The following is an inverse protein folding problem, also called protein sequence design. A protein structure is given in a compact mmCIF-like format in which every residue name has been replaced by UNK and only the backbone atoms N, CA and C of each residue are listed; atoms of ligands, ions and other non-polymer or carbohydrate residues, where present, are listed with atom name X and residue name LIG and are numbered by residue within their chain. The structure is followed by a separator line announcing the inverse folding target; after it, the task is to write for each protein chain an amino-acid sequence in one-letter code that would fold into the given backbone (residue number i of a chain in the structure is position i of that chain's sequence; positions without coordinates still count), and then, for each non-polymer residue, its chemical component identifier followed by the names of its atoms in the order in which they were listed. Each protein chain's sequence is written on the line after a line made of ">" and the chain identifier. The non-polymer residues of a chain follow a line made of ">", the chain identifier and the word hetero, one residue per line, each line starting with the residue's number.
data_IF_227158620822
#
_entry.id   IF_227158620822
#
_cell.length_a   1.000
_cell.length_b   1.000
_cell.length_c   1.000
_cell.angle_alpha   90.00
_cell.angle_beta   90.00
_cell.angle_gamma   90.00
#
_symmetry.space_group_name_H-M   'P 1'
#
loop_
_entity.id
_entity.type
_entity.pdbx_description
1 polymer ?
#
# COMPACT_ATOMS: atom_id res chain seq x y z
N UNK A 1 -21.43 20.10 -40.45
CA UNK A 1 -21.47 19.97 -38.80
C UNK A 1 -22.14 18.84 -39.09
N UNK A 2 -20.95 17.59 -38.42
CA UNK A 2 -21.32 16.17 -38.41
C UNK A 2 -21.31 16.31 -36.93
N UNK A 3 -22.72 15.79 -36.49
CA UNK A 3 -22.44 15.61 -35.00
C UNK A 3 -22.27 14.33 -34.79
N UNK A 4 -21.40 14.19 -33.66
CA UNK A 4 -20.65 13.37 -33.48
C UNK A 4 -21.78 12.55 -32.32
N UNK A 5 -22.16 11.22 -32.96
CA UNK A 5 -23.27 10.43 -32.08
C UNK A 5 -21.72 9.88 -31.58
N UNK A 6 -22.00 10.02 -29.86
CA UNK A 6 -21.36 9.70 -28.66
C UNK A 6 -22.25 7.99 -28.47
N UNK A 7 -21.07 7.29 -28.93
CA UNK A 7 -21.76 5.79 -28.93
C UNK A 7 -22.30 5.41 -27.51
N UNK A 8 -23.52 5.70 -27.71
CA UNK A 8 -24.23 5.10 -26.57
C UNK A 8 -24.04 3.66 -25.60
N UNK A 9 -23.70 2.51 -26.34
CA UNK A 9 -22.83 1.45 -26.14
C UNK A 9 -22.11 1.40 -25.20
N UNK A 10 -20.82 2.27 -25.23
CA UNK A 10 -20.21 2.37 -24.10
C UNK A 10 -20.31 2.89 -22.98
N UNK A 11 -21.20 4.12 -22.74
CA UNK A 11 -21.53 3.88 -21.40
C UNK A 11 -22.71 3.52 -21.11
N UNK A 12 -23.29 2.39 -21.50
CA UNK A 12 -23.78 1.47 -20.96
C UNK A 12 -22.77 -0.07 -20.49
N UNK A 13 -21.88 0.04 -21.19
CA UNK A 13 -20.77 -1.34 -20.76
C UNK A 13 -20.39 -0.45 -19.16
N UNK A 14 -20.08 0.30 -19.35
CA UNK A 14 -18.96 1.38 -18.29
C UNK A 14 -20.23 1.60 -17.33
N UNK A 15 -21.14 1.98 -17.58
CA UNK A 15 -22.22 1.72 -16.76
C UNK A 15 -22.83 0.48 -15.64
N UNK A 16 -22.79 -0.59 -16.51
CA UNK A 16 -22.29 -1.82 -16.21
C UNK A 16 -21.93 -2.36 -15.04
N UNK A 17 -20.62 -1.78 -15.77
CA UNK A 17 -19.01 -2.14 -14.90
C UNK A 17 -19.28 -1.79 -13.64
N UNK A 18 -19.46 -0.35 -13.19
CA UNK A 18 -19.34 0.22 -11.89
C UNK A 18 -20.58 -0.47 -11.45
N UNK A 19 -21.80 -0.71 -11.79
CA UNK A 19 -23.05 -1.27 -11.40
C UNK A 19 -22.73 -2.56 -10.58
N UNK A 20 -22.18 -3.46 -11.50
CA UNK A 20 -21.78 -4.76 -10.59
C UNK A 20 -20.50 -4.17 -9.46
N UNK A 21 -19.83 -3.85 -9.79
CA UNK A 21 -18.58 -2.98 -8.27
C UNK A 21 -19.01 -3.02 -7.16
N UNK A 22 -20.16 -1.65 -7.25
CA UNK A 22 -21.59 -1.00 -6.64
C UNK A 22 -22.36 -2.21 -6.09
N UNK A 23 -23.26 -3.13 -6.48
CA UNK A 23 -23.65 -4.15 -5.84
C UNK A 23 -22.72 -5.19 -5.31
N UNK A 24 -21.11 -5.62 -5.41
CA UNK A 24 -20.68 -6.42 -4.68
C UNK A 24 -20.51 -5.56 -3.62
N UNK A 25 -20.36 -3.92 -3.37
CA UNK A 25 -19.78 -3.48 -2.51
C UNK A 25 -20.86 -2.79 -1.49
N UNK A 26 -21.96 -3.28 -1.70
CA UNK A 26 -23.30 -3.27 -0.82
C UNK A 26 -23.59 -5.11 -0.21
N UNK A 27 -22.73 -6.08 0.06
CA UNK A 27 -22.53 -6.82 0.62
C UNK A 27 -23.13 -5.98 1.95
N UNK A 28 -23.40 -6.61 3.28
CA UNK A 28 -23.30 -6.41 4.51
C UNK A 28 -22.01 -6.25 4.90
N UNK A 29 -21.34 -7.25 3.97
CA UNK A 29 -19.60 -7.43 4.56
C UNK A 29 -18.49 -6.60 4.37
N UNK A 30 -19.00 -5.48 2.97
CA UNK A 30 -17.78 -4.33 3.18
C UNK A 30 -18.50 -3.49 3.79
N UNK A 31 -19.77 -2.90 3.66
CA UNK A 31 -19.47 -1.74 4.79
C UNK A 31 -19.49 -1.91 5.97
N UNK A 32 -19.81 -3.58 6.81
CA UNK A 32 -19.04 -3.61 7.91
C UNK A 32 -17.81 -3.78 8.37
N UNK A 33 -16.94 -4.38 7.46
CA UNK A 33 -15.51 -4.24 7.56
C UNK A 33 -15.13 -2.45 7.36
N UNK A 34 -15.76 -1.70 6.78
CA UNK A 34 -14.98 -0.42 6.71
C UNK A 34 -15.74 0.12 8.01
N UNK A 35 -16.98 0.01 8.89
CA UNK A 35 -17.11 0.45 10.05
C UNK A 35 -16.11 -0.22 10.82
N UNK A 36 -15.72 -1.14 11.05
CA UNK A 36 -14.76 -1.85 12.31
C UNK A 36 -13.26 -1.10 11.62
N UNK A 37 -13.02 -1.01 10.43
CA UNK A 37 -11.78 -0.10 10.17
C UNK A 37 -11.91 0.99 10.98
N UNK A 38 -12.70 1.62 10.54
CA UNK A 38 -13.03 3.21 10.72
C UNK A 38 -12.63 3.52 12.27
N UNK A 39 -13.81 2.69 12.83
CA UNK A 39 -13.67 2.66 14.59
C UNK A 39 -12.62 2.11 15.23
N UNK A 40 -11.76 1.13 14.49
CA UNK A 40 -10.14 1.37 15.62
C UNK A 40 -9.41 1.99 14.85
N UNK A 41 -9.53 2.87 13.72
CA UNK A 41 -8.45 3.91 13.53
C UNK A 41 -8.93 5.01 14.78
N UNK A 42 -9.96 5.22 14.63
CA UNK A 42 -10.62 6.16 15.57
C UNK A 42 -10.34 6.34 17.01
N UNK A 43 -10.16 4.74 17.51
CA UNK A 43 -9.51 4.25 18.67
C UNK A 43 -8.70 4.43 18.30
N UNK A 44 -7.59 4.32 17.75
CA UNK A 44 -6.18 4.06 17.37
C UNK A 44 -5.95 5.93 17.93
N UNK A 45 -6.15 6.53 17.03
CA UNK A 45 -6.17 7.95 17.39
C UNK A 45 -6.27 8.75 18.96
N UNK A 46 -7.67 8.11 19.40
CA UNK A 46 -7.87 8.45 20.98
C UNK A 46 -6.72 7.95 21.52
N UNK A 47 -6.75 6.81 21.70
CA UNK A 47 -5.30 6.38 22.89
C UNK A 47 -3.78 6.92 22.61
N UNK A 48 -3.41 7.34 20.78
CA UNK A 48 -1.92 8.20 20.77
C UNK A 48 -2.26 9.48 21.24
N UNK A 49 -3.31 10.44 21.26
CA UNK A 49 -3.12 11.69 21.86
C UNK A 49 -3.86 11.74 23.31
N UNK A 50 -5.09 10.79 23.63
CA UNK A 50 -5.68 11.25 24.76
C UNK A 50 -4.74 10.09 26.16
N UNK A 51 -4.12 8.69 25.39
CA UNK A 51 -4.19 8.01 26.63
C UNK A 51 -2.47 7.82 26.79
N UNK A 52 -1.94 7.79 25.95
CA UNK A 52 -0.40 7.25 26.01
C UNK A 52 0.69 8.55 26.46
N UNK A 53 0.91 8.72 27.41
CA UNK A 53 2.07 9.44 28.03
C UNK A 53 3.09 10.43 26.97
N UNK A 54 3.54 10.96 27.06
CA UNK A 54 4.55 11.93 26.53
C UNK A 54 5.91 10.93 26.87
N UNK A 55 6.67 10.28 25.59
CA UNK A 55 8.16 9.80 25.81
C UNK A 55 8.86 11.12 26.56
N UNK A 56 9.83 10.42 27.46
CA UNK A 56 10.87 11.29 28.45
C UNK A 56 11.67 12.03 27.42
N UNK A 57 11.83 11.56 26.30
CA UNK A 57 12.90 12.06 25.09
C UNK A 57 12.99 12.93 24.48
N UNK A 58 11.60 12.39 23.53
CA UNK A 58 11.14 12.93 22.30
C UNK A 58 9.90 13.49 22.37
N UNK A 59 9.12 13.54 23.78
CA UNK A 59 8.08 14.06 23.70
C UNK A 59 6.82 13.83 22.94
N UNK A 60 6.28 14.49 22.57
CA UNK A 60 5.00 14.14 21.05
C UNK A 60 5.26 13.72 20.57
N UNK A 61 6.90 14.15 19.67
CA UNK A 61 7.31 13.55 18.49
C UNK A 61 6.96 11.95 18.12
N UNK A 62 7.33 11.58 19.82
CA UNK A 62 7.23 9.90 19.52
C UNK A 62 5.85 9.39 19.10
N UNK A 63 4.77 10.12 19.03
CA UNK A 63 3.53 9.42 18.49
C UNK A 63 3.51 9.33 17.23
N UNK A 64 4.44 9.98 16.12
CA UNK A 64 4.61 9.76 14.61
C UNK A 64 4.41 7.92 14.68
N UNK A 65 5.49 7.42 15.67
CA UNK A 65 5.82 6.14 15.75
C UNK A 65 4.37 5.15 15.33
N UNK A 66 3.39 5.56 16.11
CA UNK A 66 2.22 4.52 15.80
C UNK A 66 1.36 4.68 14.71
N UNK A 67 2.00 5.82 13.52
CA UNK A 67 1.25 5.91 12.33
C UNK A 67 2.27 5.25 11.73
N UNK A 68 4.03 5.79 11.96
CA UNK A 68 4.81 5.31 10.95
C UNK A 68 5.24 4.32 10.52
N UNK A 69 5.19 3.26 12.09
CA UNK A 69 5.23 1.97 11.95
C UNK A 69 4.08 1.02 11.46
N UNK A 70 2.81 1.59 11.78
CA UNK A 70 1.73 0.58 11.18
C UNK A 70 1.96 0.48 9.77
N UNK A 71 2.15 2.19 9.45
CA UNK A 71 1.86 2.09 7.69
C UNK A 71 2.84 1.45 6.98
N UNK A 72 3.84 1.25 7.96
CA UNK A 72 5.16 0.29 7.54
C UNK A 72 4.69 -1.03 7.51
N UNK A 73 4.14 -1.46 8.06
CA UNK A 73 4.21 -2.63 8.68
C UNK A 73 2.97 -3.34 7.25
N UNK A 74 1.83 -2.52 7.51
CA UNK A 74 0.72 -2.53 6.37
C UNK A 74 1.48 -2.38 4.67
N UNK A 75 2.55 -1.32 4.42
CA UNK A 75 2.60 -1.58 2.99
C UNK A 75 3.63 -2.47 2.83
N UNK A 76 4.60 -3.36 3.96
CA UNK A 76 4.94 -4.69 3.40
C UNK A 76 4.05 -5.85 3.09
N UNK A 77 3.00 -6.03 4.25
CA UNK A 77 1.81 -6.69 3.22
C UNK A 77 1.09 -6.60 1.91
N UNK A 78 1.40 -5.43 1.51
CA UNK A 78 1.14 -5.01 0.53
C UNK A 78 1.63 -5.59 -0.54
N UNK A 79 3.25 -5.82 -0.48
CA UNK A 79 4.28 -5.99 -1.07
C UNK A 79 4.12 -7.15 -1.49
N UNK A 80 4.35 -7.92 -0.29
CA UNK A 80 4.03 -9.27 -0.23
C UNK A 80 2.58 -9.97 -0.93
N UNK A 81 1.51 -9.31 -0.67
CA UNK A 81 0.40 -9.57 -1.49
C UNK A 81 0.76 -9.42 -3.28
N UNK A 82 1.89 -8.31 -3.77
CA UNK A 82 2.44 -8.20 -4.74
C UNK A 82 3.23 -9.59 -5.62
N UNK A 83 4.31 -9.54 -4.41
CA UNK A 83 5.32 -11.22 -4.74
C UNK A 83 4.17 -11.61 -4.88
N UNK A 84 3.40 -12.91 -3.97
CA UNK A 84 2.45 -13.42 -4.55
C UNK A 84 1.93 -13.55 -5.69
N UNK A 85 0.83 -12.68 -5.86
CA UNK A 85 0.05 -12.26 -6.97
C UNK A 85 0.94 -12.43 -8.22
N UNK A 86 2.05 -11.93 -8.20
CA UNK A 86 3.09 -11.74 -9.70
C UNK A 86 3.54 -13.37 -9.80
N UNK A 87 3.85 -13.81 -8.68
CA UNK A 87 4.34 -14.74 -8.86
C UNK A 87 3.47 -15.79 -9.85
N UNK A 88 2.18 -16.12 -9.13
CA UNK A 88 0.97 -16.73 -9.48
C UNK A 88 0.84 -15.98 -10.85
N UNK A 89 0.56 -14.95 -11.35
CA UNK A 89 0.54 -14.61 -12.48
C UNK A 89 1.13 -15.13 -13.59
N UNK A 90 2.78 -15.34 -13.00
CA UNK A 90 3.45 -15.67 -14.19
C UNK A 90 3.47 -16.82 -14.32
N UNK A 91 3.13 -17.86 -13.64
CA UNK A 91 2.92 -19.04 -13.73
C UNK A 91 1.69 -19.89 -14.42
N UNK A 92 0.59 -18.84 -13.86
CA UNK A 92 -0.44 -19.18 -14.56
C UNK A 92 -0.95 -18.47 -15.77
N UNK A 93 -0.45 -17.05 -15.94
CA UNK A 93 -1.22 -15.99 -16.67
C UNK A 93 -2.21 -15.37 -16.49
N UNK A 94 -3.14 -15.77 -14.98
CA UNK A 94 -4.32 -15.82 -14.80
C UNK A 94 -4.86 -14.05 -14.93
N UNK A 95 -5.48 -13.54 -15.74
CA UNK A 95 -5.71 -11.69 -15.52
C UNK A 95 -5.75 -11.42 -14.23
N UNK A 96 -6.66 -12.11 -13.20
CA UNK A 96 -6.89 -12.02 -11.77
C UNK A 96 -5.94 -11.74 -11.04
N UNK A 97 -4.68 -12.79 -10.85
CA UNK A 97 -3.87 -12.00 -10.24
C UNK A 97 -2.64 -10.99 -10.78
N UNK A 98 -2.79 -10.68 -11.90
CA UNK A 98 -2.11 -9.64 -12.50
C UNK A 98 -2.96 -8.21 -11.78
N UNK A 99 -4.15 -8.11 -12.00
CA UNK A 99 -5.10 -7.31 -11.29
C UNK A 99 -5.19 -6.90 -9.92
N UNK A 100 -4.58 -8.31 -8.91
CA UNK A 100 -4.56 -8.32 -7.53
C UNK A 100 -3.31 -7.53 -7.26
N UNK A 101 -1.97 -8.29 -8.21
CA UNK A 101 -0.84 -7.51 -8.29
C UNK A 101 -0.56 -5.74 -8.28
N UNK A 102 -1.46 -5.55 -9.18
CA UNK A 102 -1.72 -3.72 -9.78
C UNK A 102 -2.72 -2.87 -8.57
N UNK A 103 -3.62 -3.81 -7.93
CA UNK A 103 -4.30 -3.00 -6.93
C UNK A 103 -3.11 -3.23 -5.42
N UNK A 104 -2.46 -4.47 -5.36
CA UNK A 104 -1.90 -4.14 -3.74
C UNK A 104 -0.51 -3.09 -4.61
N UNK A 105 0.00 -3.45 -5.34
CA UNK A 105 1.26 -2.47 -6.07
C UNK A 105 1.09 -1.02 -5.94
N UNK A 106 0.04 -0.27 -6.34
CA UNK A 106 0.03 1.03 -5.87
C UNK A 106 -0.78 1.49 -4.48
N UNK A 107 -1.56 0.43 -3.92
CA UNK A 107 -1.90 0.96 -2.24
C UNK A 107 -0.66 0.49 -1.39
N UNK A 108 0.16 -0.27 -1.68
CA UNK A 108 2.04 0.00 -1.30
C UNK A 108 2.42 0.80 -1.86
N UNK A 109 2.24 1.27 -2.84
CA UNK A 109 3.24 2.24 -3.20
C UNK A 109 2.83 3.64 -2.29
N UNK A 110 1.32 3.89 -2.00
CA UNK A 110 1.12 5.04 -0.88
C UNK A 110 1.03 4.75 0.30
N UNK A 111 0.92 3.75 0.60
CA UNK A 111 1.54 3.13 2.14
C UNK A 111 3.23 3.72 2.52
N UNK A 112 3.91 3.28 1.23
CA UNK A 112 5.22 3.64 1.51
C UNK A 112 5.99 5.05 0.98
N UNK A 113 4.64 5.55 0.66
CA UNK A 113 4.98 7.41 0.42
C UNK A 113 4.88 8.08 1.75
N UNK A 114 3.75 7.52 2.53
CA UNK A 114 3.43 7.75 3.88
C UNK A 114 4.32 7.78 4.84
N UNK A 115 5.17 6.41 4.51
CA UNK A 115 6.22 5.85 5.44
C UNK A 115 7.58 7.04 5.05
N UNK A 116 7.57 7.07 3.90
CA UNK A 116 8.83 7.79 3.95
C UNK A 116 8.85 9.86 3.98
N UNK A 117 7.41 10.24 4.16
CA UNK A 117 7.17 10.93 4.37
C UNK A 117 7.53 11.52 5.98
N UNK A 118 6.57 10.42 6.68
CA UNK A 118 6.44 10.40 8.13
C UNK A 118 7.79 10.17 8.80
N UNK A 119 8.92 9.32 8.19
CA UNK A 119 10.15 9.10 8.90
C UNK A 119 11.14 9.92 8.84
N UNK A 120 10.74 11.11 7.52
CA UNK A 120 11.31 12.22 7.25
C UNK A 120 11.20 13.29 8.48
N UNK A 121 10.10 13.31 8.80
CA UNK A 121 9.04 14.08 9.43
C UNK A 121 9.86 14.00 11.16
N UNK A 122 9.93 12.60 11.55
CA UNK A 122 10.77 11.92 12.93
C UNK A 122 12.14 12.50 12.77
N UNK A 123 12.56 12.08 11.82
CA UNK A 123 13.87 11.71 11.16
C UNK A 123 14.67 13.48 11.79
N UNK A 124 14.17 14.74 11.25
CA UNK A 124 14.58 16.04 11.46
C UNK A 124 14.20 16.25 12.54
N UNK A 125 13.21 15.89 13.60
CA UNK A 125 12.76 16.11 14.94
C UNK A 125 13.69 15.49 15.90
N UNK A 126 14.47 14.29 15.07
CA UNK A 126 15.32 13.27 16.07
C UNK A 126 16.75 13.60 16.06
N UNK A 127 17.48 14.35 14.56
CA UNK A 127 18.55 14.31 13.87
C UNK A 127 18.80 15.92 13.48
N UNK A 128 17.71 16.53 13.68
CA UNK A 128 17.87 17.98 13.44
C UNK A 128 18.11 18.05 11.19
N UNK A 129 17.51 17.02 10.69
CA UNK A 129 18.02 16.81 9.23
C UNK A 129 16.76 15.93 8.58
N UNK A 130 16.13 16.63 7.58
CA UNK A 130 15.28 15.32 6.76
C UNK A 130 15.57 14.25 6.11
N UNK A 131 16.45 14.08 5.85
CA UNK A 131 17.05 12.79 5.56
C UNK A 131 18.39 12.52 5.85
N UNK A 132 19.16 11.36 5.93
CA UNK A 132 20.26 10.84 6.28
C UNK A 132 20.88 10.20 5.44
N UNK A 133 21.82 10.52 4.38
CA UNK A 133 22.21 9.17 3.59
C UNK A 133 23.35 8.50 4.15
N UNK A 134 23.50 8.47 5.06
CA UNK A 134 24.44 7.48 5.96
C UNK A 134 23.89 6.73 6.58
N UNK A 135 22.94 6.89 7.16
CA UNK A 135 21.61 5.79 7.39
C UNK A 135 20.48 4.68 6.61
N UNK A 136 21.13 3.58 6.46
CA UNK A 136 21.09 2.55 5.64
C UNK A 136 19.54 2.04 5.37
N UNK A 137 18.85 2.09 6.04
CA UNK A 137 17.25 1.99 6.73
C UNK A 137 16.76 2.60 5.72
N UNK A 138 16.93 4.04 5.73
CA UNK A 138 16.38 5.10 5.29
C UNK A 138 16.99 5.10 3.41
N UNK A 139 18.13 4.95 2.84
CA UNK A 139 18.54 4.44 1.97
C UNK A 139 18.11 3.73 1.01
N UNK A 140 17.65 2.23 2.01
CA UNK A 140 17.25 1.42 1.01
C UNK A 140 15.72 1.28 1.11
N UNK A 141 15.34 2.08 2.11
CA UNK A 141 12.94 2.25 1.87
C UNK A 141 13.40 3.09 0.90
N UNK A 142 14.46 4.40 0.51
CA UNK A 142 14.46 5.14 -0.54
C UNK A 142 14.45 4.65 -2.01
N UNK A 143 15.15 3.39 -1.99
CA UNK A 143 15.49 2.23 -2.56
C UNK A 143 14.17 1.72 -3.26
N UNK A 144 13.28 1.53 -2.36
CA UNK A 144 12.33 0.59 -2.66
C UNK A 144 11.02 1.13 -3.15
N UNK A 145 11.21 2.67 -2.55
CA UNK A 145 9.93 3.29 -2.99
C UNK A 145 10.11 3.59 -4.84
N UNK A 146 10.98 3.64 -4.75
CA UNK A 146 11.63 4.04 -6.39
C UNK A 146 11.35 3.18 -7.37
N UNK A 147 11.60 1.70 -6.77
CA UNK A 147 11.24 0.66 -7.27
C UNK A 147 9.86 0.56 -7.67
N UNK A 148 8.87 0.33 -6.81
CA UNK A 148 7.18 1.17 -6.51
C UNK A 148 6.88 1.68 -7.54
N UNK A 149 7.32 2.88 -7.44
CA UNK A 149 7.06 4.48 -8.41
C UNK A 149 7.37 3.65 -10.03
N UNK A 150 8.39 2.72 -10.56
CA UNK A 150 8.75 2.31 -11.84
C UNK A 150 7.65 1.30 -11.93
N UNK A 151 7.36 0.51 -11.03
CA UNK A 151 6.50 -0.04 -11.04
C UNK A 151 4.86 0.55 -11.52
N UNK A 152 4.48 1.33 -11.03
CA UNK A 152 3.17 2.24 -11.29
C UNK A 152 3.72 2.90 -12.27
N UNK A 153 4.63 3.32 -12.62
CA UNK A 153 4.60 4.27 -14.23
C UNK A 153 4.68 3.26 -15.00
N UNK A 154 5.25 2.05 -15.25
CA UNK A 154 5.40 1.01 -15.77
C UNK A 154 3.88 0.46 -16.62
N UNK A 155 3.10 0.28 -15.06
CA UNK A 155 1.76 -0.03 -15.10
C UNK A 155 0.52 1.01 -15.71
N UNK A 156 0.83 2.57 -15.77
CA UNK A 156 0.26 3.06 -16.52
C UNK A 156 0.61 3.67 -17.33
N UNK A 157 1.68 3.05 -18.11
CA UNK A 157 2.55 4.30 -19.53
C UNK A 157 3.04 2.98 -20.39
N UNK A 158 3.04 2.10 -19.63
CA UNK A 158 3.88 0.97 -20.81
C UNK A 158 3.22 0.12 -21.54
N UNK A 159 3.57 -0.52 -22.62
CA UNK A 159 2.75 -1.20 -23.47
C UNK A 159 1.87 -2.29 -23.00
N UNK A 160 0.77 -2.01 -23.44
CA UNK A 160 -0.45 -3.03 -22.46
C UNK A 160 0.05 -4.85 -23.13
N UNK A 161 0.85 -4.99 -24.22
CA UNK A 161 1.34 -6.42 -24.12
C UNK A 161 2.00 -6.87 -23.20
N UNK A 162 2.67 -5.51 -22.85
CA UNK A 162 4.32 -6.20 -21.93
C UNK A 162 4.08 -5.81 -20.40
N UNK A 163 3.11 -4.82 -19.92
CA UNK A 163 3.64 -4.76 -18.56
C UNK A 163 2.59 -5.17 -17.55
N UNK A 164 1.75 -6.46 -17.99
CA UNK A 164 1.41 -7.51 -17.01
C UNK A 164 2.70 -8.20 -16.74
N UNK A 165 3.70 -8.56 -17.87
CA UNK A 165 5.00 -9.48 -17.53
C UNK A 165 6.02 -8.65 -16.86
N UNK A 166 6.27 -7.69 -17.51
CA UNK A 166 7.18 -6.67 -16.87
C UNK A 166 6.86 -6.33 -15.54
N UNK A 167 6.02 -5.81 -15.51
CA UNK A 167 5.12 -5.42 -13.93
C UNK A 167 5.46 -6.33 -13.08
N UNK A 168 5.32 -7.66 -13.39
CA UNK A 168 4.97 -9.01 -12.63
C UNK A 168 6.52 -9.14 -12.17
N UNK A 169 7.62 -9.31 -12.89
CA UNK A 169 8.81 -9.00 -12.69
C UNK A 169 9.50 -7.93 -11.92
N UNK A 170 9.18 -6.68 -12.04
CA UNK A 170 9.82 -5.50 -11.56
C UNK A 170 8.93 -5.97 -9.97
N UNK A 171 7.85 -5.91 -10.06
CA UNK A 171 6.76 -6.21 -8.53
C UNK A 171 7.53 -7.45 -7.77
N UNK A 172 8.12 -8.79 -8.17
CA UNK A 172 8.84 -9.34 -7.59
C UNK A 172 10.23 -8.95 -6.99
N UNK A 173 11.09 -8.24 -7.91
CA UNK A 173 12.20 -7.80 -7.62
C UNK A 173 12.09 -6.28 -6.08
N UNK A 174 11.02 -5.91 -6.42
CA UNK A 174 10.21 -4.48 -4.97
C UNK A 174 10.28 -5.20 -4.12
N UNK A 175 9.29 -6.47 -4.28
CA UNK A 175 8.71 -6.92 -2.85
C UNK A 175 10.02 -7.86 -2.11
N UNK A 176 10.71 -8.89 -3.02
CA UNK A 176 12.20 -9.27 -2.31
C UNK A 176 12.87 -8.58 -1.90
N UNK A 177 12.91 -6.49 -2.01
CA UNK A 177 14.16 -6.06 -1.20
C UNK A 177 13.12 -5.76 -0.08
N UNK A 178 12.50 -6.06 0.42
CA UNK A 178 11.51 -5.52 1.43
C UNK A 178 12.52 -6.32 2.87
N UNK A 179 13.32 -7.86 2.83
CA UNK A 179 13.98 -8.20 3.71
C UNK A 179 15.01 -7.37 3.81
N UNK A 180 15.38 -6.84 2.80
CA UNK A 180 17.16 -6.06 2.51
C UNK A 180 16.97 -4.36 3.44
N UNK A 181 15.63 -4.29 3.16
CA UNK A 181 15.44 -2.70 4.33
C UNK A 181 15.43 -3.14 5.72
N UNK A 182 14.75 -4.46 6.07
CA UNK A 182 14.20 -4.76 7.22
C UNK A 182 15.96 -5.43 7.95
N UNK A 183 16.66 -5.92 7.29
CA UNK A 183 18.17 -6.28 7.79
C UNK A 183 19.11 -5.35 7.28
N UNK A 184 18.85 -3.78 6.59
CA UNK A 184 20.15 -2.91 6.19
C UNK A 184 20.71 -2.64 7.35
N UNK A 185 20.19 -2.56 8.90
CA UNK A 185 20.88 -1.58 10.27
C UNK A 185 20.92 -2.83 10.93
N UNK A 186 20.39 -4.13 11.01
CA UNK A 186 21.51 -5.29 11.77
C UNK A 186 22.98 -5.52 11.28
N UNK A 187 23.04 -5.07 9.62
CA UNK A 187 24.47 -5.70 9.47
C UNK A 187 25.42 -4.18 9.62
N UNK A 188 24.77 -3.89 10.21
CA UNK A 188 25.71 -2.69 10.98
C UNK A 188 26.07 -2.95 12.03
N UNK A 189 27.65 -2.49 13.24
CA UNK A 189 27.58 -2.48 14.23
C UNK A 189 26.48 -1.97 15.04
N UNK A 190 26.25 -1.82 16.24
CA UNK A 190 25.51 -1.20 16.76
C UNK A 190 25.53 0.10 17.33
N UNK A 191 26.73 0.49 17.28
CA UNK A 191 27.79 1.62 17.69
C UNK A 191 27.33 2.55 16.29
N UNK A 192 26.90 2.01 15.25
CA UNK A 192 26.64 2.71 13.95
C UNK A 192 25.04 2.70 13.28
N UNK A 193 24.89 2.29 14.63
CA UNK A 193 22.97 2.28 14.17
C UNK A 193 22.23 3.61 14.74
N UNK A 194 21.60 4.59 14.08
CA UNK A 194 20.82 5.26 13.72
C UNK A 194 19.42 5.11 14.17
N UNK A 195 19.06 4.80 13.50
CA UNK A 195 17.75 3.89 13.63
C UNK A 195 16.75 3.62 14.56
N UNK A 196 16.32 4.00 15.03
CA UNK A 196 15.76 3.45 17.18
C UNK A 196 14.90 1.96 16.89
N UNK A 197 15.53 0.50 17.26
CA UNK A 197 14.70 -0.58 17.45
C UNK A 197 13.85 -0.53 18.54
N UNK A 198 12.89 0.56 18.41
CA UNK A 198 12.06 0.92 19.82
C UNK A 198 11.22 -0.60 20.17
N UNK A 199 10.68 -1.32 19.41
CA UNK A 199 10.21 -2.96 19.63
C UNK A 199 10.87 -3.46 20.44
N UNK A 200 12.49 -4.25 19.58
CA UNK A 200 13.54 -4.88 20.17
C UNK A 200 14.17 -4.88 21.63
N UNK A 201 14.52 -3.10 21.38
CA UNK A 201 15.27 -2.47 22.74
C UNK A 201 14.24 -2.16 23.65
N UNK A 202 13.04 -2.87 23.98
CA UNK A 202 12.00 -2.43 25.42
C UNK A 202 11.57 -0.89 25.45
N UNK A 203 11.49 -0.04 24.16
CA UNK A 203 11.21 1.34 24.19
C UNK A 203 9.71 1.44 24.53
N UNK A 204 9.11 0.68 24.36
CA UNK A 204 7.46 0.50 24.88
C UNK A 204 7.21 0.29 26.34
N UNK A 205 7.48 0.83 27.45
CA UNK A 205 7.44 0.65 28.78
C UNK A 205 6.40 0.20 29.37
N UNK A 206 5.34 1.24 28.54
CA UNK A 206 4.15 1.45 29.36
C UNK A 206 3.02 0.61 28.42
N UNK A 207 2.28 -0.04 29.37
CA UNK A 207 1.06 -1.25 28.75
C UNK A 207 0.37 -0.10 27.36
N UNK A 208 -0.25 1.14 27.89
CA UNK A 208 -0.69 1.80 26.82
C UNK A 208 0.45 2.09 25.92
N UNK A 209 1.48 2.05 25.58
CA UNK A 209 1.92 1.98 24.08
C UNK A 209 2.07 1.02 23.21
N UNK A 210 1.86 -0.27 23.90
CA UNK A 210 1.59 -1.57 23.16
C UNK A 210 -0.02 -1.52 22.94
N UNK A 211 -1.17 -1.32 23.69
CA UNK A 211 -2.22 -1.02 23.21
C UNK A 211 -2.03 -0.14 21.92
N UNK A 212 -2.30 1.10 22.11
CA UNK A 212 -2.13 2.10 21.19
C UNK A 212 -1.03 1.48 19.32
N UNK A 213 -0.21 1.09 20.08
CA UNK A 213 0.81 0.51 18.84
C UNK A 213 -0.21 -0.88 17.97
N UNK A 214 -0.76 -1.75 18.58
CA UNK A 214 -1.21 -2.52 18.53
C UNK A 214 -2.36 -2.72 18.03
N UNK A 215 -3.50 -1.63 18.16
CA UNK A 215 -4.60 -1.19 17.75
C UNK A 215 -4.23 -0.65 16.57
N UNK A 216 -3.41 0.21 16.31
CA UNK A 216 -3.03 1.51 14.99
C UNK A 216 -2.40 0.22 14.12
N UNK A 217 -1.69 -0.97 14.65
CA UNK A 217 -1.29 -2.07 13.25
C UNK A 217 -2.66 -2.80 12.72
N UNK A 218 -3.38 -3.00 13.76
CA UNK A 218 -4.72 -4.15 13.22
C UNK A 218 -5.16 -3.13 12.46
N UNK A 219 -5.76 -1.75 12.52
CA UNK A 219 -6.46 -0.71 12.03
C UNK A 219 -6.24 -0.66 10.68
N UNK A 220 -4.67 -0.54 10.84
CA UNK A 220 -3.61 -0.08 9.31
C UNK A 220 -3.86 -1.88 8.58
N UNK A 221 -3.71 -2.69 8.69
CA UNK A 221 -3.57 -3.46 8.04
C UNK A 221 -4.94 -3.71 7.15
N UNK A 222 -6.08 -3.39 8.22
CA UNK A 222 -7.55 -3.75 7.68
C UNK A 222 -7.90 -2.27 6.75
N UNK A 223 -7.16 -1.41 6.87
CA UNK A 223 -7.52 -0.22 5.47
C UNK A 223 -7.03 -0.67 4.58
N UNK A 224 -5.31 -1.22 4.24
CA UNK A 224 -4.65 -2.08 3.21
C UNK A 224 -5.65 -2.67 2.50
N UNK A 225 -6.03 -4.27 3.14
CA UNK A 225 -6.70 -4.82 2.84
C UNK A 225 -7.87 -4.70 2.02
N UNK A 226 -8.92 -3.45 2.41
CA UNK A 226 -9.87 -2.61 2.18
C UNK A 226 -9.61 -2.10 0.74
N UNK A 227 -8.54 -1.53 0.66
CA UNK A 227 -8.43 -0.40 -0.71
C UNK A 227 -8.13 -1.49 -1.58
N UNK A 228 -6.77 -2.56 -1.02
CA UNK A 228 -6.36 -3.10 -1.74
C UNK A 228 -7.84 -4.35 -2.63
N UNK A 229 -8.81 -4.35 -2.06
CA UNK A 229 -10.02 -5.24 -2.10
C UNK A 229 -10.76 -4.08 -2.91
N UNK A 230 -10.72 -2.96 -2.48
CA UNK A 230 -12.09 -2.29 -4.02
C UNK A 230 -11.13 -1.62 -4.90
N UNK A 231 -9.84 -1.62 -5.18
CA UNK A 231 -8.69 -1.32 -5.33
C UNK A 231 -8.63 -2.73 -7.26
N UNK A 232 -8.79 -3.95 -6.51
CA UNK A 232 -9.10 -4.92 -7.21
C UNK A 232 -10.30 -5.45 -8.20
N UNK A 233 -11.00 -4.99 -6.90
CA UNK A 233 -12.82 -5.09 -7.59
C UNK A 233 -13.31 -4.04 -9.14
N UNK A 234 -12.29 -2.89 -8.64
CA UNK A 234 -12.09 -1.61 -9.75
C UNK A 234 -11.36 -2.17 -11.23
N UNK A 235 -10.40 -2.88 -10.33
CA UNK A 235 -9.44 -3.30 -12.00
C UNK A 235 -10.33 -4.53 -12.64
N UNK A 236 -10.55 -5.48 -11.64
CA UNK A 236 -11.67 -6.77 -13.18
C UNK A 236 -12.67 -6.20 -14.00
N UNK A 237 -13.42 -5.02 -12.84
CA UNK A 237 -14.43 -4.76 -13.82
C UNK A 237 -13.87 -3.22 -15.11
N UNK A 238 -13.24 -3.06 -15.19
CA UNK A 238 -11.95 -1.85 -16.00
C UNK A 238 -11.67 -3.22 -17.65
N UNK A 239 -11.31 -4.16 -16.40
CA UNK A 239 -10.80 -5.87 -17.70
C UNK A 239 -11.94 -5.91 -18.50
N UNK A 240 -13.22 -6.35 -17.34
CA UNK A 240 -14.12 -6.85 -18.00
C UNK A 240 -15.26 -5.79 -19.31
N UNK A 241 -15.10 -4.49 -19.14
CA UNK A 241 -15.46 -3.43 -19.53
C UNK A 241 -14.72 -3.56 -21.19
N UNK A 242 -13.39 -3.59 -20.74
CA UNK A 242 -12.35 -3.75 -22.40
C UNK A 242 -12.69 -4.56 -23.14
N UNK A 243 -13.08 -5.82 -22.98
CA UNK A 243 -13.11 -6.92 -23.12
C UNK A 243 -14.66 -7.11 -23.99
N UNK A 244 -15.98 -6.91 -23.60
CA UNK A 244 -17.22 -6.43 -24.03
C UNK A 244 -16.46 -5.29 -24.95
N UNK A 245 -16.13 -4.10 -25.09
CA UNK A 245 -16.14 -3.08 -26.22
C UNK A 245 -15.11 -3.48 -27.15
N UNK A 246 -14.81 -4.68 -27.53
CA UNK A 246 -13.63 -5.43 -28.63
C UNK A 246 -14.35 -6.40 -28.78
N UNK A 247 -15.45 -7.08 -28.25
CA UNK A 247 -16.14 -7.86 -28.59
C UNK A 247 -17.25 -7.00 -29.62
N UNK A 248 -17.58 -6.15 -28.90
CA UNK A 248 -19.24 -5.15 -29.96
C UNK A 248 -18.35 -4.31 -31.15
N UNK A 249 -17.26 -4.65 -31.10
CA UNK A 249 -16.15 -3.53 -32.35
C UNK A 249 -16.48 -4.99 -33.68
N UNK A 250 -15.89 -6.12 -33.32
CA UNK A 250 -15.87 -7.36 -33.94
C UNK A 250 -17.06 -8.14 -34.82
N UNK A 251 -18.45 -7.36 -33.88
CA UNK A 251 -19.78 -8.09 -34.44
C UNK A 251 -20.32 -7.07 -35.47
N UNK A 252 -19.88 -5.65 -35.28
CA UNK A 252 -20.11 -4.74 -36.52
C UNK A 252 -19.44 -4.42 -37.49
N UNK A 253 -18.35 -5.24 -37.71
CA UNK A 253 -16.99 -5.05 -38.93
C UNK A 253 -17.85 -6.29 -39.31
#
# INVERSE_FOLDING_TARGET
>A
LASRHYDRPQLFIVANGWYNVASSMNSALFPGLALVTLLLLGVAQYFIFMVVPNEQIMGAVQRVFYFHVAAALACYGAFFVVFVSSVSYLTSRNKRHDALSVAAGEVGFVLCTIVLITGMIWGHSAWNTWFRWEEPRLVTFLVLWLIFLSFTVLRNFGDPSKTAVHGSILGILGAASVPLVYLSIKLLPQSARLHPEVIEHGGLRDPSYWQAFGISVVGMLLLCALLIWVRYRIGCAEDRARTLALEDIHYDA
#
